data_IF_308004208361
#
_entry.id   IF_308004208361
#
_cell.length_a   1.000
_cell.length_b   1.000
_cell.length_c   1.000
_cell.angle_alpha   90.00
_cell.angle_beta   90.00
_cell.angle_gamma   90.00
#
_symmetry.space_group_name_H-M   'P 1'
#
loop_
_entity.id
_entity.type
_entity.pdbx_description
1 polymer ?
#
# COMPACT_ATOMS: atom_id res chain seq x y z
N UNK A 1 -55.83 -19.68 -32.79
CA UNK A 1 -56.21 -19.46 -31.76
C UNK A 1 -55.83 -19.45 -29.96
N UNK A 2 -56.68 -19.04 -29.35
CA UNK A 2 -55.92 -18.94 -27.72
C UNK A 2 -55.45 -19.89 -27.22
N UNK A 3 -54.41 -19.52 -26.57
CA UNK A 3 -53.63 -20.69 -25.29
C UNK A 3 -54.62 -21.49 -24.48
N UNK A 4 -54.09 -20.83 -23.09
CA UNK A 4 -53.22 -20.28 -22.19
C UNK A 4 -51.97 -21.09 -22.09
N UNK A 5 -50.99 -20.60 -21.10
CA UNK A 5 -50.50 -19.40 -19.90
C UNK A 5 -49.08 -19.07 -19.64
N UNK A 6 -49.39 -17.73 -18.73
CA UNK A 6 -47.98 -17.13 -18.69
C UNK A 6 -48.37 -16.83 -17.30
N UNK A 7 -47.43 -17.51 -15.92
CA UNK A 7 -47.58 -16.42 -14.98
C UNK A 7 -45.96 -17.13 -13.90
N UNK A 8 -45.28 -16.16 -13.45
CA UNK A 8 -44.50 -16.23 -12.72
C UNK A 8 -43.36 -14.85 -12.53
N UNK A 9 -43.71 -14.42 -11.36
CA UNK A 9 -42.67 -13.36 -10.78
C UNK A 9 -42.93 -12.05 -11.69
N UNK A 10 -43.36 -10.66 -11.23
CA UNK A 10 -43.02 -9.18 -11.47
C UNK A 10 -42.63 -8.77 -10.16
N UNK A 11 -41.68 -7.61 -10.06
CA UNK A 11 -41.49 -7.16 -8.90
C UNK A 11 -41.59 -5.36 -9.06
N UNK A 12 -42.27 -4.64 -8.37
CA UNK A 12 -42.83 -3.29 -8.42
C UNK A 12 -43.10 -3.00 -6.73
N UNK A 13 -42.73 -2.09 -6.17
CA UNK A 13 -42.91 -0.48 -6.04
C UNK A 13 -43.82 0.01 -5.57
N UNK A 14 -44.46 0.46 -4.11
CA UNK A 14 -45.49 0.98 -3.91
C UNK A 14 -45.27 1.86 -2.75
N UNK A 15 -44.30 2.12 -1.90
CA UNK A 15 -44.15 2.40 -0.45
C UNK A 15 -45.35 3.85 -0.14
N UNK A 16 -46.28 4.00 0.18
CA UNK A 16 -46.90 4.90 0.66
C UNK A 16 -48.19 4.87 1.56
N UNK A 17 -47.93 6.01 2.79
CA UNK A 17 -48.67 6.37 3.75
C UNK A 17 -49.01 5.10 5.24
N UNK A 18 -48.35 5.52 6.22
CA UNK A 18 -49.70 5.39 7.09
C UNK A 18 -48.76 6.91 8.02
N UNK A 19 -50.29 7.24 8.34
CA UNK A 19 -50.92 8.34 9.54
C UNK A 19 -49.90 7.97 11.20
N UNK A 20 -49.70 9.14 11.84
CA UNK A 20 -50.56 9.48 12.84
C UNK A 20 -49.77 11.04 13.09
N UNK A 21 -50.79 12.15 13.14
CA UNK A 21 -51.69 12.27 14.25
C UNK A 21 -51.17 12.99 15.38
N UNK A 22 -51.40 14.59 16.03
CA UNK A 22 -52.15 15.30 16.85
C UNK A 22 -51.99 16.18 17.17
N UNK A 23 -53.36 17.09 17.39
CA UNK A 23 -53.99 18.26 18.12
C UNK A 23 -53.20 19.78 17.14
N UNK A 24 -54.55 20.70 17.21
CA UNK A 24 -55.63 21.17 18.32
C UNK A 24 -55.74 22.89 17.45
N UNK A 25 -57.01 23.00 17.70
CA UNK A 25 -56.91 23.96 17.03
C UNK A 25 -57.40 25.78 17.73
N UNK A 26 -57.62 26.69 17.23
CA UNK A 26 -58.52 27.91 17.00
C UNK A 26 -58.51 28.81 16.35
N UNK A 27 -59.53 30.05 16.44
CA UNK A 27 -60.43 30.71 15.47
C UNK A 27 -60.43 32.02 15.62
N UNK A 28 -60.13 32.72 14.21
CA UNK A 28 -60.27 34.75 14.05
C UNK A 28 -60.60 34.66 13.07
N UNK A 29 -62.11 35.40 12.56
CA UNK A 29 -62.57 36.22 12.08
C UNK A 29 -62.38 37.34 11.47
N UNK A 30 -62.10 37.77 10.10
CA UNK A 30 -62.30 39.09 9.12
C UNK A 30 -61.40 39.81 9.50
N UNK A 31 -61.75 41.33 8.84
CA UNK A 31 -61.79 41.42 7.45
C UNK A 31 -60.93 42.11 6.40
N UNK A 32 -62.03 42.08 4.89
CA UNK A 32 -61.00 42.31 3.60
C UNK A 32 -60.40 43.71 3.75
N UNK A 33 -59.56 43.96 2.92
CA UNK A 33 -59.35 45.00 2.28
C UNK A 33 -58.28 44.74 0.74
N UNK A 34 -58.66 45.34 0.20
CA UNK A 34 -58.34 45.35 -1.56
C UNK A 34 -56.55 45.34 -1.68
N UNK A 35 -55.73 44.53 -2.65
CA UNK A 35 -54.87 44.83 -3.15
C UNK A 35 -54.31 43.31 -4.51
N UNK A 36 -54.10 43.78 -5.30
CA UNK A 36 -53.00 43.30 -6.87
C UNK A 36 -53.13 41.51 -6.11
N UNK A 37 -54.35 41.62 -7.31
CA UNK A 37 -54.02 39.47 -7.76
C UNK A 37 -52.24 39.38 -8.58
N UNK A 38 -51.48 38.64 -8.02
CA UNK A 38 -50.58 38.41 -8.64
C UNK A 38 -50.34 37.08 -9.46
N UNK A 39 -50.19 37.21 -10.99
CA UNK A 39 -49.86 35.99 -12.08
C UNK A 39 -49.73 34.41 -10.65
N UNK A 40 -50.65 33.51 -11.62
CA UNK A 40 -50.54 32.31 -11.10
C UNK A 40 -49.34 31.49 -11.35
N UNK A 41 -48.49 31.15 -10.37
CA UNK A 41 -46.96 30.10 -10.35
C UNK A 41 -47.51 29.26 -11.20
N UNK A 42 -47.09 28.95 -12.79
CA UNK A 42 -47.23 28.01 -13.31
C UNK A 42 -45.91 27.20 -13.45
N UNK A 43 -46.05 25.83 -13.06
CA UNK A 43 -44.79 24.97 -13.31
C UNK A 43 -43.73 25.39 -14.37
N UNK A 44 -42.28 25.39 -14.14
CA UNK A 44 -41.30 25.57 -14.93
C UNK A 44 -41.86 24.87 -16.15
N UNK A 45 -41.90 25.79 -17.11
CA UNK A 45 -42.63 25.57 -19.03
C UNK A 45 -40.80 24.84 -19.53
N UNK A 46 -40.99 23.90 -20.19
CA UNK A 46 -39.89 23.61 -20.37
C UNK A 46 -39.58 24.59 -21.44
N UNK A 47 -38.72 25.17 -21.26
CA UNK A 47 -37.69 25.98 -22.47
C UNK A 47 -36.99 25.67 -23.24
N UNK A 48 -37.15 25.83 -24.26
CA UNK A 48 -36.04 25.14 -25.75
C UNK A 48 -35.02 24.56 -25.43
N UNK A 49 -34.22 23.49 -25.49
CA UNK A 49 -32.74 23.51 -25.20
C UNK A 49 -32.04 23.93 -25.89
N UNK A 50 -32.42 25.00 -26.78
CA UNK A 50 -31.16 25.92 -27.77
C UNK A 50 -31.01 26.97 -27.07
N UNK A 51 -32.26 27.83 -26.16
CA UNK A 51 -32.00 29.30 -25.56
C UNK A 51 -31.04 28.99 -23.83
N UNK A 52 -30.89 27.91 -23.77
CA UNK A 52 -29.79 27.98 -22.43
C UNK A 52 -28.59 27.04 -22.82
N UNK A 53 -28.70 27.08 -24.20
CA UNK A 53 -27.36 26.84 -24.58
C UNK A 53 -26.28 28.16 -25.28
N UNK A 54 -27.29 28.82 -26.02
CA UNK A 54 -26.74 29.64 -26.53
C UNK A 54 -26.31 30.77 -25.18
N UNK A 55 -27.52 30.90 -24.59
CA UNK A 55 -26.96 32.12 -22.93
C UNK A 55 -25.71 31.61 -22.44
N UNK A 56 -25.47 30.15 -22.22
CA UNK A 56 -24.20 29.73 -21.68
C UNK A 56 -22.87 29.68 -22.52
N UNK A 57 -22.84 29.77 -23.92
CA UNK A 57 -21.88 30.26 -24.50
C UNK A 57 -21.73 31.56 -24.58
N UNK A 58 -23.07 32.63 -24.15
CA UNK A 58 -22.53 34.12 -24.19
C UNK A 58 -21.78 34.45 -22.59
N UNK A 59 -22.68 33.58 -21.75
CA UNK A 59 -22.01 33.62 -20.09
C UNK A 59 -20.40 33.11 -19.86
N UNK A 60 -20.09 31.80 -20.85
CA UNK A 60 -18.86 31.65 -20.88
C UNK A 60 -17.92 32.76 -21.67
N UNK A 61 -18.22 33.66 -23.04
CA UNK A 61 -17.47 34.32 -23.67
C UNK A 61 -17.23 35.44 -22.65
N UNK A 62 -18.16 35.84 -21.10
CA UNK A 62 -18.49 36.94 -20.83
C UNK A 62 -17.36 36.78 -19.78
N UNK A 63 -16.98 35.28 -18.41
CA UNK A 63 -16.43 35.16 -17.51
C UNK A 63 -15.50 33.70 -17.63
N UNK A 64 -14.93 33.38 -18.64
CA UNK A 64 -13.81 32.47 -19.12
C UNK A 64 -14.35 31.00 -18.80
N UNK A 65 -15.65 30.79 -18.29
CA UNK A 65 -15.84 29.25 -17.69
C UNK A 65 -16.97 28.98 -18.34
N UNK A 66 -16.80 28.35 -19.26
CA UNK A 66 -18.07 27.56 -19.92
C UNK A 66 -18.49 26.13 -19.31
N UNK A 67 -19.64 26.14 -18.90
CA UNK A 67 -20.36 25.13 -18.55
C UNK A 67 -21.80 24.57 -19.38
N UNK A 68 -21.51 23.16 -20.38
CA UNK A 68 -22.28 22.92 -21.08
C UNK A 68 -22.99 21.60 -19.98
N UNK A 69 -22.65 21.25 -19.38
CA UNK A 69 -23.15 19.77 -17.67
C UNK A 69 -24.71 19.46 -18.02
N UNK A 70 -24.92 18.01 -17.70
CA UNK A 70 -26.37 17.46 -17.89
C UNK A 70 -27.29 18.17 -19.17
N UNK A 71 -26.54 18.67 -20.45
CA UNK A 71 -27.55 18.46 -21.57
C UNK A 71 -27.51 17.33 -22.59
N UNK A 72 -27.19 16.37 -22.24
CA UNK A 72 -27.39 14.92 -23.63
C UNK A 72 -26.69 15.19 -24.44
N UNK A 73 -25.83 16.69 -24.58
CA UNK A 73 -25.21 16.35 -25.78
C UNK A 73 -24.18 15.18 -26.46
N UNK A 74 -24.70 15.33 -27.73
CA UNK A 74 -23.77 14.11 -28.84
C UNK A 74 -22.66 14.91 -29.42
N UNK A 75 -22.81 15.97 -29.65
CA UNK A 75 -21.45 16.45 -30.22
C UNK A 75 -21.55 17.69 -29.75
N UNK A 76 -20.19 18.57 -29.67
CA UNK A 76 -20.42 20.06 -28.89
C UNK A 76 -21.03 20.95 -29.85
N UNK A 77 -21.60 22.02 -29.34
CA UNK A 77 -22.25 22.91 -30.08
C UNK A 77 -21.27 23.75 -31.57
N UNK A 78 -22.09 23.47 -32.48
CA UNK A 78 -20.98 24.15 -33.63
C UNK A 78 -21.82 25.61 -33.61
N UNK A 79 -22.47 25.94 -32.37
CA UNK A 79 -22.80 27.72 -32.32
C UNK A 79 -21.65 28.31 -31.58
N UNK A 80 -21.21 27.67 -30.87
CA UNK A 80 -20.01 27.53 -30.33
C UNK A 80 -19.13 28.59 -30.69
N UNK A 81 -18.58 27.80 -32.37
CA UNK A 81 -17.85 28.96 -33.12
C UNK A 81 -18.04 30.13 -33.69
N UNK A 82 -19.13 30.76 -33.35
CA UNK A 82 -19.91 32.12 -33.55
C UNK A 82 -19.26 32.85 -32.04
N UNK A 83 -19.30 32.21 -31.23
CA UNK A 83 -19.03 32.68 -29.68
C UNK A 83 -17.21 32.85 -29.75
N UNK A 84 -17.18 34.07 -29.17
CA UNK A 84 -15.16 34.56 -29.01
C UNK A 84 -14.94 33.61 -27.16
N UNK A 85 -14.38 32.63 -27.61
CA UNK A 85 -14.00 31.78 -26.51
C UNK A 85 -12.76 31.34 -25.88
N UNK A 86 -12.08 32.13 -26.73
CA UNK A 86 -10.19 31.96 -26.66
C UNK A 86 -9.67 32.02 -25.15
N UNK A 87 -10.56 33.41 -24.23
CA UNK A 87 -10.17 33.41 -22.67
C UNK A 87 -10.81 32.28 -21.96
N UNK A 88 -11.40 31.03 -22.40
CA UNK A 88 -12.00 30.09 -21.51
C UNK A 88 -10.82 29.80 -20.70
N UNK A 89 -11.05 29.42 -19.58
CA UNK A 89 -9.91 28.81 -18.17
C UNK A 89 -10.44 27.91 -17.86
N UNK A 90 -11.67 27.84 -17.85
CA UNK A 90 -12.26 26.43 -17.49
C UNK A 90 -13.95 25.99 -17.88
N UNK A 91 -13.37 25.14 -18.77
CA UNK A 91 -14.60 23.90 -19.60
C UNK A 91 -15.59 22.66 -19.00
N UNK A 92 -16.50 22.84 -18.20
CA UNK A 92 -17.26 21.42 -17.87
C UNK A 92 -18.34 21.16 -18.80
N UNK A 93 -18.27 20.19 -19.27
CA UNK A 93 -19.18 19.40 -20.06
C UNK A 93 -19.25 18.00 -19.85
N UNK A 94 -19.32 17.46 -18.24
CA UNK A 94 -19.97 16.44 -18.06
C UNK A 94 -21.02 16.20 -17.98
N UNK A 95 -21.41 14.82 -17.97
CA UNK A 95 -23.25 14.17 -17.56
C UNK A 95 -23.87 14.57 -19.43
N UNK A 96 -23.12 14.51 -20.10
CA UNK A 96 -23.46 14.80 -21.87
C UNK A 96 -22.95 13.31 -22.32
N UNK A 97 -23.36 12.78 -23.73
CA UNK A 97 -23.05 11.62 -24.48
C UNK A 97 -22.51 11.80 -25.53
N UNK A 98 -21.36 12.51 -25.49
CA UNK A 98 -20.13 12.92 -26.05
C UNK A 98 -19.06 11.48 -26.38
N UNK A 99 -19.05 11.19 -27.73
CA UNK A 99 -18.71 9.86 -28.39
C UNK A 99 -16.69 10.16 -28.15
N UNK A 100 -16.33 11.21 -28.27
CA UNK A 100 -14.62 11.58 -28.61
C UNK A 100 -14.65 12.99 -27.62
N UNK A 101 -13.63 13.61 -27.96
CA UNK A 101 -13.57 14.68 -27.00
C UNK A 101 -13.32 15.68 -28.26
N UNK A 102 -14.45 17.04 -28.43
CA UNK A 102 -14.12 18.05 -29.45
C UNK A 102 -13.24 18.44 -29.67
N UNK A 103 -13.09 18.40 -31.26
CA UNK A 103 -11.65 19.74 -31.29
C UNK A 103 -11.82 20.54 -31.45
N UNK A 104 -13.22 21.32 -30.98
CA UNK A 104 -12.96 22.44 -31.33
C UNK A 104 -12.55 23.05 -29.54
N UNK A 105 -13.17 22.29 -28.60
CA UNK A 105 -12.13 22.59 -27.13
C UNK A 105 -11.10 22.26 -27.15
N UNK A 106 -10.21 21.62 -27.88
CA UNK A 106 -8.87 21.76 -28.08
C UNK A 106 -8.43 23.06 -28.73
N UNK A 107 -9.02 24.20 -29.04
CA UNK A 107 -8.54 25.07 -29.55
C UNK A 107 -8.65 26.32 -28.21
N UNK A 108 -9.27 25.94 -27.33
CA UNK A 108 -9.08 26.89 -25.98
C UNK A 108 -7.57 26.73 -25.76
N UNK A 109 -6.93 27.76 -26.12
CA UNK A 109 -5.76 27.65 -25.26
C UNK A 109 -5.02 28.52 -24.06
N UNK A 110 -5.89 28.92 -23.74
CA UNK A 110 -6.25 29.13 -22.02
C UNK A 110 -6.52 28.49 -21.21
N UNK A 111 -7.39 27.11 -21.59
CA UNK A 111 -8.08 26.36 -21.02
C UNK A 111 -7.19 25.69 -19.59
N UNK A 112 -7.33 25.95 -18.71
CA UNK A 112 -6.42 25.17 -16.70
C UNK A 112 -7.55 23.99 -16.83
N UNK A 113 -8.57 24.13 -16.98
CA UNK A 113 -9.38 22.87 -16.33
C UNK A 113 -10.58 22.28 -17.47
N UNK A 114 -10.11 20.84 -17.53
CA UNK A 114 -11.41 20.65 -18.45
C UNK A 114 -11.83 19.21 -17.89
N UNK A 115 -13.66 19.33 -17.85
CA UNK A 115 -14.39 18.14 -16.79
C UNK A 115 -15.10 17.80 -17.97
N UNK A 116 -14.46 16.52 -17.87
CA UNK A 116 -15.62 15.57 -19.57
C UNK A 116 -16.21 14.05 -18.21
N UNK A 117 -16.81 14.44 -17.28
CA UNK A 117 -16.83 13.49 -16.45
C UNK A 117 -18.23 12.82 -16.76
N UNK A 118 -18.37 11.47 -17.24
CA UNK A 118 -19.95 10.82 -17.24
C UNK A 118 -19.75 11.14 -18.74
N UNK A 119 -19.32 10.70 -18.99
CA UNK A 119 -19.91 10.54 -20.82
C UNK A 119 -19.70 9.54 -21.59
N UNK A 120 -19.84 9.34 -22.70
CA UNK A 120 -19.49 8.33 -23.65
C UNK A 120 -17.88 7.89 -24.33
N UNK A 121 -16.95 8.73 -24.25
CA UNK A 121 -15.84 8.68 -24.67
C UNK A 121 -15.12 7.98 -24.62
N UNK A 122 -14.42 7.73 -26.20
CA UNK A 122 -13.96 6.67 -26.17
C UNK A 122 -12.38 7.31 -27.27
N UNK A 123 -12.42 7.99 -28.07
CA UNK A 123 -10.83 8.60 -28.40
C UNK A 123 -11.08 10.30 -27.61
N UNK A 124 -9.71 10.53 -27.68
CA UNK A 124 -9.22 11.88 -27.48
C UNK A 124 -8.30 11.90 -28.42
N UNK A 125 -8.38 13.27 -28.98
CA UNK A 125 -7.63 13.55 -30.32
C UNK A 125 -6.57 14.35 -30.25
N UNK A 126 -5.51 13.82 -31.38
CA UNK A 126 -3.92 14.30 -30.94
C UNK A 126 -3.96 16.17 -30.96
N UNK A 127 -5.30 16.41 -31.32
CA UNK A 127 -5.51 18.32 -31.51
C UNK A 127 -5.08 18.63 -29.23
N UNK A 128 -5.85 17.55 -28.88
CA UNK A 128 -5.17 17.53 -27.40
C UNK A 128 -3.96 18.68 -27.11
N UNK A 129 -3.09 18.25 -27.48
CA UNK A 129 -1.87 18.83 -27.59
C UNK A 129 -1.64 20.69 -27.38
N UNK A 130 -2.44 21.17 -27.74
CA UNK A 130 -2.61 22.43 -27.89
C UNK A 130 -2.69 23.25 -27.00
N UNK A 131 -3.48 22.33 -26.23
CA UNK A 131 -3.67 22.84 -24.47
C UNK A 131 -3.17 23.46 -23.57
N UNK A 132 -1.79 23.73 -23.68
CA UNK A 132 -0.43 23.97 -23.25
C UNK A 132 -1.19 24.60 -21.76
N UNK A 133 -1.98 25.13 -21.66
CA UNK A 133 -2.11 25.78 -20.23
C UNK A 133 -2.82 24.69 -19.03
N UNK A 134 -3.17 23.60 -20.00
CA UNK A 134 -3.82 22.59 -18.97
C UNK A 134 -3.17 21.77 -18.01
N UNK A 135 -3.80 22.48 -16.92
CA UNK A 135 -3.37 21.87 -15.58
C UNK A 135 -4.02 20.52 -14.85
N UNK A 136 -5.69 20.53 -15.21
CA UNK A 136 -6.06 19.73 -14.45
C UNK A 136 -7.37 18.88 -15.81
N UNK A 137 -7.41 17.79 -15.61
CA UNK A 137 -8.22 17.06 -17.10
C UNK A 137 -8.65 15.83 -15.82
N UNK A 138 -10.20 15.77 -16.02
CA UNK A 138 -10.99 14.61 -15.40
C UNK A 138 -11.49 13.99 -17.08
N UNK A 139 -11.12 13.11 -17.00
CA UNK A 139 -12.02 12.01 -17.67
C UNK A 139 -12.76 10.79 -17.18
N UNK A 140 -13.11 10.67 -16.34
CA UNK A 140 -13.85 9.79 -15.36
C UNK A 140 -15.22 9.39 -15.68
N UNK A 141 -14.99 8.12 -15.51
CA UNK A 141 -16.56 7.45 -16.04
C UNK A 141 -16.95 7.48 -17.26
N UNK A 142 -15.87 7.10 -18.13
CA UNK A 142 -15.74 7.19 -19.98
C UNK A 142 -15.68 5.90 -20.55
N UNK A 143 -15.36 5.73 -21.92
CA UNK A 143 -15.38 4.62 -22.47
C UNK A 143 -13.67 4.06 -23.23
N UNK A 144 -12.53 5.14 -22.56
CA UNK A 144 -11.27 5.08 -23.44
C UNK A 144 -10.55 3.74 -23.28
N UNK A 145 -10.27 3.23 -24.05
CA UNK A 145 -9.52 2.01 -24.24
C UNK A 145 -8.08 1.89 -24.00
N UNK A 146 -7.39 3.55 -24.07
CA UNK A 146 -6.40 4.07 -24.04
C UNK A 146 -6.15 4.91 -23.80
N UNK A 147 -5.04 5.60 -23.56
CA UNK A 147 -4.54 7.49 -23.48
C UNK A 147 -3.82 7.81 -24.45
N UNK A 148 -3.84 8.59 -25.60
CA UNK A 148 -3.06 8.87 -26.62
C UNK A 148 -1.70 9.21 -26.11
N UNK A 149 -0.49 8.78 -26.65
CA UNK A 149 0.57 9.64 -26.36
C UNK A 149 1.32 11.13 -26.36
N UNK A 150 0.29 12.08 -26.84
CA UNK A 150 0.35 13.66 -26.94
C UNK A 150 -0.43 13.61 -25.96
N UNK A 151 -0.73 13.10 -24.91
CA UNK A 151 -1.93 14.02 -23.86
C UNK A 151 -0.52 13.68 -22.88
N UNK A 152 0.37 13.06 -22.94
CA UNK A 152 1.23 13.06 -21.99
C UNK A 152 2.42 14.36 -22.31
N UNK A 153 2.31 15.19 -22.69
CA UNK A 153 3.18 16.31 -23.79
C UNK A 153 2.37 17.68 -22.62
N UNK A 154 1.60 16.99 -22.28
CA UNK A 154 0.72 18.19 -21.61
C UNK A 154 1.14 18.87 -19.75
N UNK A 155 1.32 20.10 -19.44
CA UNK A 155 1.40 20.00 -18.23
C UNK A 155 0.82 19.59 -17.03
N UNK A 156 -0.24 18.80 -17.40
CA UNK A 156 -1.09 18.42 -16.10
C UNK A 156 -0.33 18.27 -14.78
N UNK A 157 -1.24 18.41 -13.65
CA UNK A 157 -1.06 18.62 -12.46
C UNK A 157 -1.72 17.41 -11.77
N UNK A 158 -3.36 17.61 -12.30
CA UNK A 158 -4.23 16.05 -12.06
C UNK A 158 -5.25 15.40 -13.40
N UNK A 159 -4.82 14.38 -13.53
CA UNK A 159 -5.02 13.60 -14.24
C UNK A 159 -6.24 12.11 -13.69
N UNK A 160 -7.34 12.22 -13.65
CA UNK A 160 -8.28 11.58 -13.22
C UNK A 160 -8.81 11.01 -15.03
N UNK A 161 -8.61 9.72 -14.67
CA UNK A 161 -8.56 8.60 -16.09
C UNK A 161 -9.99 6.85 -15.32
N UNK A 162 -9.87 7.98 -13.97
CA UNK A 162 -11.19 6.64 -13.27
C UNK A 162 -12.11 5.80 -14.20
N UNK A 163 -12.87 4.77 -13.85
CA UNK A 163 -13.57 4.03 -14.71
C UNK A 163 -14.42 4.13 -16.09
N UNK A 164 -12.43 3.96 -16.67
CA UNK A 164 -12.63 3.31 -18.30
C UNK A 164 -12.71 1.87 -18.48
N UNK A 165 -12.13 2.07 -19.46
CA UNK A 165 -11.47 0.65 -19.96
C UNK A 165 -10.14 0.42 -20.57
N UNK A 166 -9.00 1.05 -19.75
CA UNK A 166 -7.81 1.27 -20.27
C UNK A 166 -7.27 0.00 -19.68
N UNK A 167 -6.94 -1.01 -20.73
CA UNK A 167 -5.79 -1.91 -20.84
C UNK A 167 -4.13 -1.60 -20.24
N UNK A 168 -3.70 -0.70 -20.50
CA UNK A 168 -2.37 -0.06 -20.52
C UNK A 168 -2.47 1.23 -20.31
N UNK A 169 -0.92 1.95 -19.95
CA UNK A 169 -0.51 3.33 -19.77
C UNK A 169 0.12 3.56 -21.01
N UNK A 170 0.57 4.61 -21.71
CA UNK A 170 1.10 4.70 -22.79
C UNK A 170 2.75 4.82 -22.13
N UNK A 171 4.15 4.52 -22.99
CA UNK A 171 5.18 4.68 -22.18
C UNK A 171 5.23 6.50 -21.99
N UNK A 172 5.18 6.52 -22.76
CA UNK A 172 5.45 8.02 -22.67
C UNK A 172 4.95 8.90 -21.19
N UNK A 173 4.03 8.11 -20.19
CA UNK A 173 3.35 9.05 -19.34
C UNK A 173 4.49 9.99 -18.19
N UNK A 174 6.06 9.11 -18.31
CA UNK A 174 6.67 9.79 -17.51
C UNK A 174 7.18 10.98 -18.52
N UNK A 175 6.60 11.32 -18.95
CA UNK A 175 6.80 12.92 -19.91
C UNK A 175 5.98 14.06 -19.00
N UNK A 176 5.23 13.90 -18.34
CA UNK A 176 3.79 14.55 -17.47
C UNK A 176 4.86 14.98 -16.15
N UNK A 177 5.77 15.75 -16.23
CA UNK A 177 6.76 15.59 -15.24
C UNK A 177 6.13 16.49 -13.91
N UNK A 178 5.05 17.78 -14.35
CA UNK A 178 4.48 18.20 -13.29
C UNK A 178 3.12 17.62 -12.34
N UNK A 179 2.90 16.56 -13.05
CA UNK A 179 1.54 15.51 -12.69
C UNK A 179 1.88 15.29 -11.01
N UNK A 180 0.86 15.32 -10.28
CA UNK A 180 0.80 15.66 -8.56
C UNK A 180 -0.39 14.24 -8.82
N UNK A 181 -1.39 14.25 -9.22
CA UNK A 181 -2.28 13.16 -8.78
C UNK A 181 -2.39 12.27 -10.33
N UNK A 182 -2.40 11.19 -10.25
CA UNK A 182 -2.98 10.00 -11.16
C UNK A 182 -4.22 8.99 -10.74
N UNK A 183 -5.22 9.61 -10.97
CA UNK A 183 -6.58 8.35 -10.71
C UNK A 183 -6.60 7.62 -11.84
N UNK A 184 -6.84 6.29 -11.89
CA UNK A 184 -6.81 5.43 -12.89
C UNK A 184 -7.49 4.15 -12.41
N UNK A 185 -8.39 4.44 -11.42
CA UNK A 185 -8.75 3.19 -10.74
C UNK A 185 -10.08 2.89 -11.73
N UNK A 186 -10.82 1.72 -11.30
CA UNK A 186 -12.18 1.07 -12.19
C UNK A 186 -11.70 0.70 -13.26
N UNK A 187 -10.32 0.16 -13.74
CA UNK A 187 -9.68 0.26 -15.28
C UNK A 187 -9.33 -1.16 -15.77
N UNK A 188 -8.90 -1.83 -16.91
CA UNK A 188 -8.31 -3.29 -16.66
C UNK A 188 -6.79 -2.92 -16.79
N UNK A 189 -6.45 -2.42 -16.61
CA UNK A 189 -4.60 -2.36 -16.20
C UNK A 189 -4.17 -3.43 -16.12
N UNK A 190 -3.11 -4.07 -17.08
CA UNK A 190 -2.33 -5.23 -16.50
C UNK A 190 -0.94 -5.04 -15.98
N UNK A 191 -0.37 -4.08 -16.33
CA UNK A 191 0.82 -3.25 -16.02
C UNK A 191 0.89 -2.20 -15.88
N UNK A 192 1.49 -1.90 -15.07
CA UNK A 192 2.19 0.01 -15.23
C UNK A 192 3.60 -0.16 -15.91
N UNK A 193 3.56 0.64 -16.57
CA UNK A 193 4.94 0.75 -16.97
C UNK A 193 6.50 1.76 -16.70
N UNK A 194 7.50 0.86 -16.37
CA UNK A 194 8.70 1.49 -15.73
C UNK A 194 8.65 2.74 -16.16
N UNK A 195 8.53 3.53 -16.98
CA UNK A 195 9.22 5.01 -16.97
C UNK A 195 7.80 5.95 -15.94
N UNK A 196 7.00 5.31 -15.56
CA UNK A 196 6.20 6.02 -14.15
C UNK A 196 6.98 6.26 -13.05
N UNK A 197 8.23 5.74 -12.86
CA UNK A 197 9.47 6.30 -12.12
C UNK A 197 9.70 7.51 -12.36
N UNK A 198 9.16 8.33 -13.66
CA UNK A 198 9.88 9.41 -13.94
C UNK A 198 8.55 10.69 -13.28
N UNK A 199 7.75 10.17 -12.92
CA UNK A 199 7.08 11.24 -12.54
C UNK A 199 7.68 12.12 -11.05
N UNK A 200 8.55 12.97 -11.07
CA UNK A 200 9.13 13.56 -9.75
C UNK A 200 8.40 14.40 -8.83
N UNK A 201 7.07 15.07 -9.54
CA UNK A 201 6.06 15.34 -8.74
C UNK A 201 4.70 14.74 -7.74
N UNK A 202 4.67 13.25 -9.00
CA UNK A 202 3.69 12.32 -8.25
C UNK A 202 3.74 12.42 -6.47
N UNK A 203 1.90 12.78 -5.97
CA UNK A 203 1.93 12.32 -4.49
C UNK A 203 0.84 11.67 -4.69
N UNK A 204 -0.01 11.56 -5.67
CA UNK A 204 -1.10 10.75 -5.31
C UNK A 204 -1.23 9.47 -6.64
N UNK A 205 -1.26 8.35 -6.59
CA UNK A 205 -1.61 7.60 -7.31
C UNK A 205 -2.44 6.25 -7.17
N UNK A 206 -4.02 6.25 -7.51
CA UNK A 206 -4.64 5.50 -7.22
C UNK A 206 -4.98 4.38 -9.06
N UNK A 207 -4.56 2.85 -8.35
CA UNK A 207 -4.75 2.36 -9.74
C UNK A 207 -5.49 1.05 -8.90
N UNK A 208 -6.01 1.66 -8.03
CA UNK A 208 -7.66 0.65 -6.91
C UNK A 208 -8.75 -0.18 -8.50
N UNK A 209 -8.89 -1.55 -8.49
CA UNK A 209 -9.77 -2.26 -9.17
C UNK A 209 -9.34 -1.83 -10.80
N UNK A 210 -7.93 -2.66 -10.46
CA UNK A 210 -7.27 -2.90 -12.08
C UNK A 210 -6.89 -4.18 -11.90
N UNK A 211 -6.36 -5.23 -13.33
CA UNK A 211 -5.94 -6.32 -13.53
C UNK A 211 -4.60 -6.43 -12.98
N UNK A 212 -3.44 -5.54 -12.33
CA UNK A 212 -2.07 -5.69 -12.32
C UNK A 212 -1.91 -7.03 -11.44
N UNK A 213 -0.92 -7.70 -12.25
CA UNK A 213 -0.20 -8.93 -11.88
C UNK A 213 1.25 -8.58 -10.66
N UNK A 214 1.79 -7.36 -11.51
CA UNK A 214 3.14 -7.12 -10.79
C UNK A 214 3.12 -5.60 -10.60
N UNK A 215 3.98 -5.11 -9.51
CA UNK A 215 4.21 -3.75 -9.53
C UNK A 215 5.75 -3.31 -9.79
N UNK A 216 6.28 -2.50 -10.87
CA UNK A 216 7.33 -1.88 -11.53
C UNK A 216 8.19 -1.23 -10.22
N UNK A 217 9.38 -1.66 -9.92
CA UNK A 217 10.21 -1.29 -9.27
C UNK A 217 10.60 -0.24 -9.04
N UNK A 218 10.75 0.57 -10.24
CA UNK A 218 10.75 2.20 -10.62
C UNK A 218 9.70 3.45 -10.17
N UNK A 219 8.57 2.42 -9.36
CA UNK A 219 7.49 3.13 -8.31
C UNK A 219 7.99 3.65 -6.89
N UNK A 220 9.31 2.92 -6.52
CA UNK A 220 10.32 2.87 -5.26
C UNK A 220 11.19 4.62 -4.89
N UNK A 221 11.17 5.38 -6.25
CA UNK A 221 11.96 6.26 -6.35
C UNK A 221 10.96 7.68 -6.13
N UNK A 222 9.84 7.51 -6.15
CA UNK A 222 8.82 8.52 -6.48
C UNK A 222 8.33 8.61 -4.92
N UNK A 223 8.13 10.04 -4.89
CA UNK A 223 7.89 10.58 -3.40
C UNK A 223 5.95 10.88 -3.36
N UNK A 224 5.49 9.34 -3.13
CA UNK A 224 4.12 9.28 -3.19
C UNK A 224 3.77 9.52 -1.66
N UNK A 225 2.79 9.97 -1.40
CA UNK A 225 1.98 10.25 -0.09
C UNK A 225 1.13 9.23 0.12
N UNK A 226 0.24 9.29 -1.20
CA UNK A 226 -0.76 8.31 -1.02
C UNK A 226 -1.16 7.27 -2.14
N UNK A 227 -0.92 5.70 -2.01
CA UNK A 227 -0.80 4.71 -2.78
C UNK A 227 -1.60 3.37 -2.93
N UNK A 228 -2.73 3.82 -4.07
CA UNK A 228 -4.08 2.76 -3.80
C UNK A 228 -3.84 1.76 -4.86
N UNK A 229 -3.07 0.31 -4.22
CA UNK A 229 -3.67 -1.14 -5.89
C UNK A 229 -4.48 -1.61 -5.17
N UNK A 230 -5.43 -1.71 -4.23
CA UNK A 230 -6.58 -2.84 -3.79
C UNK A 230 -7.19 -3.01 -4.85
N UNK A 231 -7.95 -3.96 -4.72
CA UNK A 231 -8.46 -4.96 -5.58
C UNK A 231 -7.60 -4.90 -7.13
N UNK A 232 -6.49 -5.54 -7.06
CA UNK A 232 -6.01 -5.76 -7.83
C UNK A 232 -5.39 -7.64 -7.90
N UNK A 233 -4.44 -8.38 -8.81
CA UNK A 233 -4.07 -9.24 -8.57
C UNK A 233 -2.49 -9.44 -8.16
N UNK A 234 -1.66 -8.57 -7.50
CA UNK A 234 -0.62 -8.41 -7.18
C UNK A 234 -0.70 -9.47 -6.31
N UNK A 235 0.57 -10.13 -6.76
CA UNK A 235 1.14 -11.49 -5.76
C UNK A 235 2.23 -10.96 -4.99
N UNK A 236 3.12 -10.01 -5.20
CA UNK A 236 4.11 -9.76 -4.31
C UNK A 236 4.54 -8.26 -4.49
N UNK A 237 5.07 -7.48 -3.64
CA UNK A 237 5.65 -5.93 -3.29
C UNK A 237 7.44 -5.66 -3.58
N UNK A 238 8.15 -4.85 -4.54
CA UNK A 238 8.92 -5.64 -4.29
C UNK A 238 9.53 -4.64 -3.52
N UNK A 239 10.54 -5.53 -3.00
CA UNK A 239 11.93 -4.99 -1.81
C UNK A 239 12.00 -3.77 -1.61
N UNK A 240 12.35 -3.23 -3.26
CA UNK A 240 12.85 -1.66 -3.29
C UNK A 240 11.73 -0.58 -2.59
N UNK A 241 10.57 -0.84 -2.54
CA UNK A 241 9.50 -0.32 -1.98
C UNK A 241 9.88 0.40 -0.62
N UNK A 242 10.74 -0.43 0.25
CA UNK A 242 11.31 0.47 1.34
C UNK A 242 11.47 1.20 1.09
N UNK A 243 12.27 2.01 -0.02
CA UNK A 243 12.73 3.53 0.21
C UNK A 243 11.61 4.31 -0.01
N UNK A 244 10.34 4.33 -0.31
CA UNK A 244 9.34 4.87 -0.14
C UNK A 244 8.82 5.74 1.54
N UNK A 245 9.97 6.44 1.58
CA UNK A 245 9.58 7.65 3.26
C UNK A 245 8.63 8.23 3.38
N UNK A 246 8.15 8.93 2.31
CA UNK A 246 6.60 9.87 2.28
C UNK A 246 5.73 9.27 1.90
N UNK A 247 5.57 7.68 2.00
CA UNK A 247 3.99 7.85 1.71
C UNK A 247 2.80 7.20 3.24
N UNK A 248 2.47 8.23 3.12
CA UNK A 248 1.73 8.37 4.20
C UNK A 248 0.39 6.75 4.55
N UNK A 249 -0.43 6.75 3.41
CA UNK A 249 -1.23 6.10 2.81
C UNK A 249 -1.20 4.77 2.42
N UNK A 250 -1.55 4.15 2.72
CA UNK A 250 -1.26 2.51 1.66
C UNK A 250 -1.97 1.32 1.15
N UNK A 251 -3.02 2.02 0.72
CA UNK A 251 -3.97 0.93 0.32
C UNK A 251 -3.84 -0.43 -0.69
N UNK A 252 -4.11 -1.84 -0.02
CA UNK A 252 -3.62 -2.42 -0.77
C UNK A 252 -5.01 -4.19 -0.42
N UNK A 253 -5.99 -3.93 -0.18
CA UNK A 253 -6.58 -4.84 0.00
C UNK A 253 -6.90 -5.92 -0.84
N UNK A 254 -7.90 -6.71 -1.10
CA UNK A 254 -8.14 -7.66 -2.24
C UNK A 254 -6.79 -8.11 -3.21
N UNK A 255 -5.86 -7.95 -2.53
CA UNK A 255 -4.55 -8.21 -3.66
C UNK A 255 -4.27 -10.24 -3.04
N UNK A 256 -4.37 -11.17 -4.06
CA UNK A 256 -3.83 -12.27 -4.04
C UNK A 256 -2.01 -12.27 -3.36
N UNK A 257 -2.09 -11.26 -2.38
CA UNK A 257 -0.31 -11.43 -2.11
C UNK A 257 0.01 -12.71 -1.38
N UNK A 258 1.27 -13.30 -1.78
CA UNK A 258 2.15 -14.07 -1.09
C UNK A 258 3.66 -13.20 -0.34
N UNK A 259 3.78 -12.41 -0.56
CA UNK A 259 4.70 -12.15 -0.34
C UNK A 259 4.38 -10.44 -0.02
N UNK A 260 4.50 -9.26 0.85
CA UNK A 260 4.24 -9.71 1.94
C UNK A 260 3.12 -10.77 2.51
N UNK A 261 2.95 -11.79 3.18
CA UNK A 261 1.98 -12.46 3.86
C UNK A 261 0.65 -11.40 4.37
N UNK A 262 -0.48 -11.89 4.41
CA UNK A 262 -1.46 -11.35 4.26
C UNK A 262 -2.04 -11.14 6.11
N UNK A 263 -1.30 -11.79 7.15
CA UNK A 263 -1.05 -11.17 8.33
C UNK A 263 -0.10 -10.13 8.73
N UNK A 264 0.59 -9.72 7.48
CA UNK A 264 1.05 -8.52 7.81
C UNK A 264 0.72 -7.67 6.77
N UNK A 265 0.08 -7.72 5.97
CA UNK A 265 -0.85 -6.57 5.52
C UNK A 265 -1.73 -6.06 6.13
N UNK A 266 -3.06 -7.23 7.07
CA UNK A 266 -3.58 -6.88 7.96
C UNK A 266 -3.24 -5.62 8.96
N UNK A 267 -1.80 -6.12 9.67
CA UNK A 267 -1.13 -5.09 10.45
C UNK A 267 -0.47 -3.54 10.10
N UNK A 268 -1.09 -3.57 8.22
CA UNK A 268 -1.07 -2.37 8.30
C UNK A 268 0.74 -1.75 7.37
N UNK A 269 0.89 -0.37 7.01
CA UNK A 269 1.73 0.17 6.29
C UNK A 269 3.02 0.02 7.06
N UNK A 270 3.09 0.47 7.96
CA UNK A 270 4.66 0.05 9.33
C UNK A 270 4.93 -1.54 9.05
N UNK A 271 4.28 -2.49 9.16
CA UNK A 271 4.78 -3.97 9.31
C UNK A 271 5.12 -4.17 7.87
N UNK A 272 4.68 -3.84 6.99
CA UNK A 272 4.63 -4.30 5.43
C UNK A 272 6.10 -3.66 5.10
N UNK A 273 6.31 -2.55 5.59
CA UNK A 273 8.11 -1.46 5.25
C UNK A 273 8.76 -2.35 5.96
N UNK A 274 8.45 -2.91 7.49
CA UNK A 274 9.25 -3.52 8.30
C UNK A 274 9.52 -4.93 7.56
N UNK A 275 8.78 -6.25 7.18
CA UNK A 275 8.82 -6.87 6.24
C UNK A 275 9.65 -6.92 5.36
N UNK A 276 9.54 -5.75 4.12
CA UNK A 276 10.85 -5.70 2.96
C UNK A 276 11.90 -5.09 3.41
N UNK A 277 12.35 -4.34 4.63
CA UNK A 277 13.20 -4.11 5.40
C UNK A 277 14.16 -5.36 5.64
N UNK A 278 13.13 -6.98 6.06
CA UNK A 278 14.13 -7.62 6.92
C UNK A 278 14.63 -8.29 5.95
N UNK A 279 13.40 -8.43 4.33
CA UNK A 279 13.87 -9.38 3.17
C UNK A 279 15.42 -8.85 2.56
N UNK A 280 15.07 -7.44 2.12
CA UNK A 280 16.04 -6.88 1.83
C UNK A 280 17.87 -7.23 2.70
N UNK A 281 17.63 -7.39 3.60
CA UNK A 281 18.84 -7.83 4.47
C UNK A 281 19.07 -9.39 4.25
N UNK A 282 18.11 -10.20 4.22
CA UNK A 282 18.36 -11.87 3.57
C UNK A 282 18.90 -11.74 2.31
N UNK A 283 18.20 -11.33 1.19
CA UNK A 283 18.89 -11.11 -0.25
C UNK A 283 19.59 -10.40 -0.25
N UNK A 284 20.08 -9.34 0.07
CA UNK A 284 21.78 -8.97 0.17
C UNK A 284 22.88 -9.74 0.51
N UNK A 285 22.35 -11.34 1.27
CA UNK A 285 23.72 -12.26 1.64
C UNK A 285 23.78 -13.30 0.72
N UNK A 286 22.86 -13.08 -0.77
CA UNK A 286 23.44 -13.93 -1.70
C UNK A 286 24.41 -13.59 -3.03
N UNK A 287 25.44 -12.77 -2.62
CA UNK A 287 26.10 -12.03 -4.17
C UNK A 287 27.52 -12.85 -3.78
N UNK A 288 27.58 -13.97 -3.52
CA UNK A 288 29.51 -14.38 -3.82
C UNK A 288 29.18 -15.85 -3.29
N UNK A 289 28.01 -16.72 -4.58
CA UNK A 289 28.80 -17.90 -4.53
C UNK A 289 27.40 -18.41 -5.90
N UNK A 290 28.72 -18.53 -6.73
CA UNK A 290 28.55 -19.62 -8.22
C UNK A 290 27.71 -18.72 -9.27
N UNK A 291 28.95 -17.86 -9.79
CA UNK A 291 28.39 -17.65 -11.66
C UNK A 291 29.56 -18.05 -12.27
N UNK A 292 29.69 -18.80 -13.25
CA UNK A 292 30.09 -18.90 -14.88
C UNK A 292 30.01 -20.26 -15.71
N UNK A 293 29.78 -20.54 -16.39
CA UNK A 293 28.38 -21.17 -17.33
C UNK A 293 29.46 -22.47 -18.20
N UNK A 294 28.87 -23.20 -18.89
CA UNK A 294 28.77 -23.28 -20.33
C UNK A 294 27.23 -24.18 -21.06
N UNK A 295 27.81 -24.09 -22.41
CA UNK A 295 26.33 -24.63 -22.99
C UNK A 295 26.84 -26.22 -23.29
N UNK A 296 25.22 -26.92 -23.55
CA UNK A 296 25.14 -28.11 -24.62
C UNK A 296 25.50 -29.73 -24.64
N UNK A 297 24.73 -30.32 -24.59
CA UNK A 297 24.83 -31.59 -24.96
C UNK A 297 25.53 -32.98 -24.11
N UNK A 298 25.24 -33.67 -23.80
CA UNK A 298 24.93 -35.28 -24.32
C UNK A 298 23.64 -35.72 -23.95
N UNK A 299 22.60 -36.20 -24.51
CA UNK A 299 21.52 -36.94 -24.47
C UNK A 299 21.89 -38.59 -24.32
N UNK A 300 21.43 -39.47 -23.91
CA UNK A 300 21.52 -40.75 -23.62
C UNK A 300 20.49 -41.93 -22.58
N UNK A 301 19.61 -42.32 -23.41
CA UNK A 301 18.95 -43.08 -23.04
C UNK A 301 18.99 -43.51 -21.32
N UNK A 302 17.30 -43.93 -20.57
CA UNK A 302 16.72 -45.02 -19.93
C UNK A 302 17.57 -46.04 -19.86
N UNK A 303 16.96 -47.52 -18.73
CA UNK A 303 16.10 -47.34 -18.23
C UNK A 303 15.76 -48.30 -16.28
N UNK A 304 15.35 -48.35 -15.98
CA UNK A 304 14.12 -49.12 -15.82
C UNK A 304 13.09 -49.19 -14.38
N UNK A 305 11.81 -49.24 -14.92
CA UNK A 305 11.09 -49.87 -13.59
C UNK A 305 10.79 -49.46 -12.08
N UNK A 306 9.75 -49.16 -11.58
CA UNK A 306 8.47 -48.91 -11.33
C UNK A 306 8.20 -48.91 -9.91
N UNK A 307 6.78 -49.05 -9.09
CA UNK A 307 5.14 -48.46 -10.14
C UNK A 307 4.50 -49.12 -9.08
N UNK A 308 3.20 -48.77 -8.79
CA UNK A 308 1.36 -48.52 -8.49
C UNK A 308 1.38 -48.33 -6.82
N UNK A 309 1.13 -46.80 -6.19
CA UNK A 309 -0.44 -46.82 -5.95
C UNK A 309 -0.78 -47.21 -4.73
N UNK A 310 -1.29 -46.16 -3.84
CA UNK A 310 -2.75 -46.97 -3.48
C UNK A 310 -3.05 -46.61 -1.87
N UNK A 311 -4.07 -45.53 -1.71
CA UNK A 311 -5.62 -45.33 -0.84
C UNK A 311 -4.86 -44.47 0.55
N UNK A 312 -5.88 -43.97 0.86
CA UNK A 312 -6.10 -43.15 2.52
C UNK A 312 -7.04 -44.56 2.90
N UNK A 313 -7.01 -44.67 4.56
CA UNK A 313 -8.38 -44.59 4.71
C UNK A 313 -8.60 -43.66 6.18
N UNK A 314 -9.31 -43.25 6.68
CA UNK A 314 -10.24 -42.41 7.10
C UNK A 314 -10.97 -43.10 8.41
N UNK A 315 -10.67 -42.75 10.33
CA UNK A 315 -11.87 -43.15 10.93
C UNK A 315 -12.37 -44.21 11.38
N UNK A 316 -12.44 -44.59 12.62
CA UNK A 316 -13.76 -44.83 13.61
C UNK A 316 -13.41 -44.15 14.88
N UNK A 317 -14.40 -43.86 15.28
CA UNK A 317 -15.24 -42.85 16.52
C UNK A 317 -15.30 -43.68 17.39
N UNK A 318 -15.82 -43.30 18.65
CA UNK A 318 -17.23 -43.35 19.91
C UNK A 318 -16.83 -44.12 21.09
N UNK A 319 -17.50 -43.73 21.97
CA UNK A 319 -17.81 -44.80 23.21
C UNK A 319 -16.50 -44.87 24.10
N UNK A 320 -16.32 -43.29 25.37
CA UNK A 320 -16.99 -43.18 26.22
C UNK A 320 -17.42 -43.84 27.41
N UNK A 321 -17.06 -43.52 28.59
CA UNK A 321 -17.45 -43.60 29.98
C UNK A 321 -15.78 -43.25 31.03
N UNK A 322 -16.85 -42.41 31.99
CA UNK A 322 -15.92 -42.81 33.26
C UNK A 322 -15.40 -40.72 33.77
N UNK A 323 -16.31 -40.63 34.63
CA UNK A 323 -15.86 -38.98 35.54
C UNK A 323 -14.83 -39.63 36.74
N UNK A 324 -14.05 -38.22 37.29
CA UNK A 324 -13.46 -38.31 38.48
C UNK A 324 -12.64 -37.05 38.39
N UNK A 325 -12.85 -36.83 40.10
CA UNK A 325 -12.49 -35.70 40.41
C UNK A 325 -10.88 -35.78 40.60
N UNK A 326 -10.09 -34.91 41.13
CA UNK A 326 -10.03 -34.02 41.96
C UNK A 326 -8.83 -32.70 41.80
N UNK A 327 -8.91 -31.25 41.54
CA UNK A 327 -8.03 -30.31 42.16
C UNK A 327 -6.81 -30.30 41.45
N UNK A 328 -6.19 -28.94 41.01
CA UNK A 328 -4.90 -28.55 40.76
C UNK A 328 -4.75 -27.49 39.64
N UNK A 329 -4.52 -26.20 40.52
CA UNK A 329 -4.30 -24.95 39.59
C UNK A 329 -3.52 -25.21 38.57
N UNK A 330 -3.85 -24.71 37.75
CA UNK A 330 -2.73 -23.81 36.58
C UNK A 330 -3.55 -22.54 35.93
N UNK A 331 -3.47 -21.12 36.78
CA UNK A 331 -2.89 -19.97 36.30
C UNK A 331 -3.05 -19.88 35.25
N UNK A 332 -4.04 -18.31 35.04
CA UNK A 332 -4.14 -17.63 33.57
C UNK A 332 -2.90 -17.81 32.95
N UNK A 333 -2.64 -17.71 31.64
CA UNK A 333 -2.10 -17.79 31.00
C UNK A 333 -1.72 -16.35 30.44
N UNK A 334 -0.93 -15.54 31.32
CA UNK A 334 -0.76 -14.04 30.94
C UNK A 334 -0.40 -13.71 29.90
N UNK A 335 -0.78 -13.39 28.80
CA UNK A 335 -0.17 -12.94 27.70
C UNK A 335 -0.30 -11.31 28.03
N UNK A 336 0.42 -11.00 28.42
CA UNK A 336 1.12 -9.65 28.66
C UNK A 336 1.53 -9.10 27.24
N UNK A 337 0.76 -8.91 26.79
CA UNK A 337 1.77 -8.25 25.12
C UNK A 337 2.05 -6.69 25.43
N UNK A 338 3.48 -6.89 25.11
CA UNK A 338 4.23 -5.42 25.88
C UNK A 338 2.87 -4.30 24.97
N UNK A 339 2.24 -3.99 25.63
CA UNK A 339 1.48 -2.75 24.82
C UNK A 339 2.12 -1.54 25.52
N UNK A 340 3.07 -1.34 24.53
CA UNK A 340 3.60 0.10 24.37
C UNK A 340 2.53 1.11 24.10
N UNK A 341 1.90 1.60 24.89
CA UNK A 341 0.62 2.27 24.72
C UNK A 341 0.99 3.70 24.16
N UNK A 342 1.17 3.51 22.91
CA UNK A 342 1.83 5.38 22.35
C UNK A 342 0.75 5.20 21.26
N UNK A 343 -0.49 6.19 21.43
CA UNK A 343 -0.18 7.24 21.50
C UNK A 343 0.18 7.38 19.98
N UNK A 344 -0.36 8.24 19.24
CA UNK A 344 -0.15 9.43 18.10
C UNK A 344 2.02 9.58 18.14
N UNK A 345 2.66 9.05 17.54
CA UNK A 345 3.57 9.11 17.78
C UNK A 345 4.43 10.07 17.03
N UNK A 346 5.12 10.86 17.09
CA UNK A 346 6.01 11.78 16.43
C UNK A 346 7.20 10.98 16.02
N UNK A 347 7.48 11.89 14.60
CA UNK A 347 8.47 11.30 13.86
C UNK A 347 9.88 10.47 14.51
N UNK A 348 10.31 11.12 15.73
CA UNK A 348 11.14 10.35 16.83
C UNK A 348 11.42 9.22 17.08
N UNK A 349 10.37 8.66 17.30
CA UNK A 349 10.03 7.86 18.18
C UNK A 349 9.34 6.17 17.03
N UNK A 350 9.57 6.73 15.80
CA UNK A 350 9.94 5.68 14.77
C UNK A 350 11.21 5.81 14.44
N UNK A 351 12.19 7.22 14.60
CA UNK A 351 13.87 6.55 14.45
C UNK A 351 13.98 5.80 15.77
N UNK A 352 13.88 5.96 16.60
CA UNK A 352 14.26 5.38 17.69
C UNK A 352 13.73 3.62 17.78
N UNK A 353 12.56 3.33 17.44
CA UNK A 353 12.03 1.81 16.95
C UNK A 353 12.89 1.27 16.06
N UNK A 354 13.03 2.09 14.87
CA UNK A 354 14.22 1.47 13.98
C UNK A 354 15.20 1.47 13.77
N UNK A 355 16.02 2.16 15.27
CA UNK A 355 17.51 2.29 15.50
C UNK A 355 17.51 0.59 16.26
N UNK A 356 16.39 0.34 17.17
CA UNK A 356 16.29 -0.50 18.48
C UNK A 356 16.17 -1.91 17.19
N UNK A 357 15.13 -1.64 16.14
CA UNK A 357 14.83 -3.08 15.51
C UNK A 357 16.00 -3.52 14.44
N UNK A 358 16.95 -2.02 13.76
CA UNK A 358 17.97 -2.92 13.12
C UNK A 358 19.25 -3.09 14.23
N UNK A 359 19.61 -2.58 14.76
CA UNK A 359 20.02 -3.18 16.21
C UNK A 359 20.09 -4.83 16.40
N UNK A 360 18.70 -5.19 16.46
CA UNK A 360 18.47 -6.46 17.04
C UNK A 360 18.94 -7.22 16.12
N UNK A 361 17.84 -6.72 14.32
CA UNK A 361 18.33 -7.68 13.31
C UNK A 361 19.82 -7.69 13.38
N UNK A 362 20.89 -6.86 13.38
CA UNK A 362 22.41 -6.96 13.69
C UNK A 362 23.03 -7.93 14.35
N UNK A 363 22.55 -7.46 15.32
CA UNK A 363 22.80 -8.45 16.53
C UNK A 363 22.56 -10.06 16.46
N UNK A 364 21.57 -10.29 15.81
CA UNK A 364 21.03 -11.55 15.39
C UNK A 364 22.03 -12.43 14.60
N UNK A 365 22.07 -11.63 13.41
CA UNK A 365 23.07 -11.92 12.43
C UNK A 365 24.26 -11.89 12.59
N UNK A 366 24.89 -11.28 13.32
CA UNK A 366 26.28 -11.36 13.54
C UNK A 366 26.52 -12.81 14.88
N UNK A 367 25.98 -12.68 15.54
CA UNK A 367 26.13 -14.09 16.24
C UNK A 367 25.59 -15.74 15.67
N UNK A 368 24.71 -15.22 14.57
CA UNK A 368 24.34 -16.86 13.91
C UNK A 368 26.03 -17.11 13.18
N UNK A 369 26.08 -16.06 12.18
CA UNK A 369 27.19 -16.01 11.33
C UNK A 369 28.18 -16.68 11.64
N UNK A 370 29.04 -16.08 12.80
CA UNK A 370 29.85 -16.51 13.85
C UNK A 370 29.74 -18.17 14.09
N UNK A 371 28.37 -18.46 14.87
CA UNK A 371 28.07 -19.76 16.22
C UNK A 371 28.03 -20.62 15.03
N UNK A 372 27.27 -20.91 13.94
CA UNK A 372 26.51 -21.40 12.83
C UNK A 372 25.21 -22.17 13.57
N UNK A 373 24.53 -21.13 14.66
CA UNK A 373 23.48 -21.29 15.18
C UNK A 373 22.19 -20.74 15.02
N UNK A 374 20.89 -21.32 14.73
CA UNK A 374 20.12 -20.30 14.37
C UNK A 374 19.39 -20.11 15.96
N UNK A 375 18.95 -18.77 15.87
CA UNK A 375 18.63 -18.07 17.13
C UNK A 375 16.90 -18.37 17.46
N UNK A 376 16.15 -18.38 18.26
CA UNK A 376 14.57 -17.93 18.30
C UNK A 376 14.53 -16.60 18.37
N UNK A 377 13.05 -16.38 18.20
CA UNK A 377 12.78 -14.93 18.05
C UNK A 377 12.83 -14.26 18.82
N UNK A 378 12.84 -14.92 20.02
CA UNK A 378 12.67 -14.71 21.48
C UNK A 378 14.37 -14.16 21.88
N UNK A 379 14.93 -13.18 21.22
CA UNK A 379 16.63 -12.95 21.44
C UNK A 379 16.76 -12.75 23.06
N UNK A 380 15.88 -12.08 23.66
CA UNK A 380 16.39 -11.99 25.14
C UNK A 380 16.50 -12.77 26.26
N UNK A 381 15.10 -13.49 25.98
CA UNK A 381 15.47 -15.20 26.67
C UNK A 381 16.31 -16.11 26.09
N UNK A 382 16.85 -15.87 24.89
CA UNK A 382 17.91 -16.77 24.09
C UNK A 382 19.21 -16.46 24.71
N UNK A 383 19.40 -15.08 24.93
CA UNK A 383 21.08 -14.69 25.61
C UNK A 383 20.78 -14.02 27.44
N UNK A 384 19.86 -14.11 27.93
CA UNK A 384 19.73 -14.30 29.35
C UNK A 384 20.54 -14.94 30.02
N UNK A 385 20.50 -16.44 29.47
CA UNK A 385 21.69 -17.22 29.95
C UNK A 385 23.23 -17.06 30.04
N UNK A 386 23.92 -16.36 29.07
CA UNK A 386 24.76 -16.02 28.93
C UNK A 386 25.68 -17.24 28.14
N UNK A 387 24.81 -17.96 28.03
CA UNK A 387 25.99 -19.08 26.77
C UNK A 387 26.45 -18.72 25.80
N UNK A 388 25.61 -18.42 24.79
CA UNK A 388 25.49 -17.70 23.71
C UNK A 388 26.94 -16.83 23.65
N UNK A 389 26.74 -15.90 24.79
CA UNK A 389 27.54 -15.05 24.79
C UNK A 389 28.81 -15.05 24.93
N UNK A 390 28.95 -15.76 25.93
CA UNK A 390 30.34 -16.59 26.05
C UNK A 390 31.21 -17.23 25.23
N UNK A 391 30.06 -18.54 23.99
CA UNK A 391 30.52 -18.83 23.23
C UNK A 391 31.02 -18.29 22.13
N UNK A 392 30.64 -16.79 22.15
CA UNK A 392 30.78 -15.84 20.97
C UNK A 392 32.60 -15.78 21.20
N UNK A 393 32.56 -14.96 22.42
CA UNK A 393 33.64 -14.79 22.83
C UNK A 393 35.01 -15.53 23.01
N UNK A 394 34.51 -17.02 23.11
CA UNK A 394 35.40 -18.11 23.09
C UNK A 394 36.07 -18.27 20.92
N UNK A 395 34.65 -17.65 20.93
CA UNK A 395 35.01 -17.98 19.16
C UNK A 395 35.68 -16.71 18.57
N UNK A 396 35.92 -15.76 19.17
CA UNK A 396 36.97 -14.44 18.67
C UNK A 396 38.34 -14.69 19.05
N UNK A 397 37.99 -14.75 20.46
CA UNK A 397 39.78 -15.60 21.41
C UNK A 397 39.52 -16.71 21.79
N UNK A 398 40.21 -17.73 21.50
CA UNK A 398 40.16 -18.84 22.15
C UNK A 398 40.39 -18.70 24.08
N UNK A 399 40.30 -19.48 24.60
CA UNK A 399 40.42 -19.48 25.95
C UNK A 399 39.68 -18.51 26.98
N UNK A 400 39.62 -17.29 26.43
CA UNK A 400 38.93 -16.02 26.53
C UNK A 400 37.95 -16.74 28.14
N UNK A 401 36.98 -17.18 27.81
CA UNK A 401 36.20 -17.63 29.12
C UNK A 401 36.76 -18.99 29.23
N UNK A 402 37.06 -19.20 30.13
CA UNK A 402 37.23 -20.25 31.34
C UNK A 402 36.55 -21.25 31.64
N UNK A 403 35.26 -20.61 31.88
CA UNK A 403 34.25 -21.90 32.52
C UNK A 403 32.94 -21.00 31.86
N UNK A 404 31.67 -21.89 31.40
CA UNK A 404 30.63 -21.84 30.73
C UNK A 404 29.79 -22.68 31.30
N UNK A 405 28.43 -22.24 32.53
CA UNK A 405 27.99 -23.12 32.83
C UNK A 405 26.72 -23.38 31.69
N UNK A 406 26.59 -24.82 31.06
CA UNK A 406 26.29 -25.06 29.98
C UNK A 406 24.74 -25.82 30.68
N UNK A 407 23.29 -25.78 30.22
CA UNK A 407 21.85 -26.82 30.45
C UNK A 407 22.79 -27.92 30.53
N UNK A 408 22.00 -29.17 31.32
CA UNK A 408 21.80 -30.39 31.00
C UNK A 408 20.46 -31.01 30.22
N UNK A 409 20.69 -32.03 29.35
CA UNK A 409 19.32 -32.92 29.06
C UNK A 409 17.99 -32.92 30.34
N UNK A 410 19.07 -33.74 31.19
CA UNK A 410 18.21 -33.79 32.60
C UNK A 410 17.47 -32.33 33.36
N UNK A 411 18.13 -31.20 32.97
CA UNK A 411 17.75 -29.88 33.85
C UNK A 411 18.50 -28.34 32.34
N UNK A 412 16.70 -28.54 31.86
CA UNK A 412 16.76 -27.57 30.89
C UNK A 412 17.07 -25.85 31.02
N UNK A 413 17.12 -25.58 32.48
CA UNK A 413 17.10 -24.14 32.41
C UNK A 413 17.96 -24.20 33.53
N UNK A 414 19.18 -23.00 33.59
CA UNK A 414 20.17 -22.84 34.63
C UNK A 414 19.17 -21.82 35.63
N UNK A 415 19.59 -21.92 36.42
CA UNK A 415 19.22 -21.36 37.89
C UNK A 415 19.93 -19.92 37.42
N UNK A 416 19.58 -18.53 38.27
CA UNK A 416 19.88 -17.31 37.91
C UNK A 416 21.45 -16.98 38.35
N UNK A 417 21.62 -17.41 39.23
CA UNK A 417 23.37 -18.08 39.84
C UNK A 417 24.01 -18.00 39.10
N UNK A 418 23.67 -19.23 38.13
CA UNK A 418 24.56 -19.38 37.09
C UNK A 418 24.38 -19.02 35.43
N UNK A 419 23.57 -17.98 35.64
CA UNK A 419 23.08 -17.01 34.23
C UNK A 419 23.91 -16.37 34.92
N UNK A 420 23.80 -15.45 35.79
CA UNK A 420 24.73 -14.41 36.16
C UNK A 420 26.66 -14.26 36.61
N UNK A 421 26.59 -15.76 36.37
CA UNK A 421 28.57 -16.64 36.07
C UNK A 421 28.79 -16.15 34.84
N UNK A 422 27.63 -16.99 34.22
CA UNK A 422 27.93 -16.38 32.56
C UNK A 422 28.05 -15.18 32.05
N UNK A 423 27.21 -14.26 32.77
CA UNK A 423 27.66 -13.01 31.94
C UNK A 423 28.26 -11.91 32.79
N UNK A 424 28.86 -12.43 33.76
CA UNK A 424 29.94 -11.70 34.58
C UNK A 424 31.33 -12.14 33.61
N UNK A 425 31.53 -13.62 33.45
CA UNK A 425 32.43 -14.29 32.88
C UNK A 425 33.10 -13.95 31.28
N UNK A 426 31.61 -13.20 30.32
CA UNK A 426 31.31 -12.92 29.38
C UNK A 426 32.10 -11.30 29.14
N UNK A 427 31.66 -10.37 30.28
CA UNK A 427 31.97 -9.30 30.46
C UNK A 427 33.19 -9.07 30.98
N UNK A 428 34.21 -9.75 31.40
CA UNK A 428 35.29 -10.17 32.19
C UNK A 428 36.37 -10.38 30.61
N UNK A 429 35.39 -11.35 30.26
CA UNK A 429 36.44 -11.67 28.45
C UNK A 429 36.30 -10.65 27.43
N UNK A 430 35.29 -9.78 27.56
CA UNK A 430 35.15 -8.55 26.38
C UNK A 430 36.37 -7.55 27.18
N UNK A 431 36.36 -7.27 28.64
CA UNK A 431 37.76 -6.64 28.80
C UNK A 431 39.09 -7.12 28.83
N UNK A 432 39.11 -8.38 28.95
CA UNK A 432 40.14 -8.98 28.13
C UNK A 432 40.55 -9.16 26.89
N UNK A 433 39.68 -9.02 25.87
CA UNK A 433 39.34 -9.12 24.61
C UNK A 433 40.21 -7.47 23.77
N UNK A 434 39.32 -6.54 24.52
CA UNK A 434 40.07 -5.03 24.04
C UNK A 434 38.72 -4.08 24.28
N UNK A 435 37.60 -4.90 24.52
CA UNK A 435 36.54 -3.98 24.31
C UNK A 435 36.55 -2.59 25.37
N UNK A 436 36.54 -1.45 25.13
CA UNK A 436 36.51 -0.42 25.79
C UNK A 436 35.29 -0.05 27.35
N UNK A 437 35.34 0.43 28.15
CA UNK A 437 34.84 0.63 29.07
C UNK A 437 33.55 0.92 28.88
N UNK A 438 33.69 2.51 28.30
CA UNK A 438 32.63 2.89 27.54
C UNK A 438 31.38 2.39 26.36
N UNK A 439 31.99 1.39 25.83
CA UNK A 439 31.39 0.24 25.10
C UNK A 439 30.52 -1.24 25.78
N UNK A 440 30.94 -1.26 27.08
CA UNK A 440 30.54 -2.29 27.76
C UNK A 440 29.44 -2.39 28.11
N UNK A 441 28.82 -3.41 27.70
CA UNK A 441 27.09 -3.44 28.60
C UNK A 441 27.03 -4.16 30.29
N UNK A 442 26.41 -4.00 31.11
CA UNK A 442 26.43 -3.91 32.59
C UNK A 442 25.18 -5.66 32.76
N UNK A 443 25.56 -5.94 33.01
CA UNK A 443 24.79 -7.23 33.67
C UNK A 443 23.74 -7.55 33.72
N UNK A 444 23.04 -6.02 34.39
CA UNK A 444 20.95 -6.11 33.96
C UNK A 444 20.54 -5.75 33.12
N UNK A 445 21.69 -5.52 31.63
CA UNK A 445 20.99 -5.19 30.46
C UNK A 445 20.66 -6.68 29.77
N UNK A 446 21.51 -7.65 29.97
CA UNK A 446 21.35 -9.04 29.99
C UNK A 446 20.40 -9.85 30.43
N UNK A 447 20.22 -9.73 31.81
CA UNK A 447 19.69 -10.28 32.74
C UNK A 447 18.29 -9.95 32.70
N UNK A 448 17.98 -8.63 32.80
CA UNK A 448 16.33 -8.08 32.63
C UNK A 448 15.91 -7.80 30.85
N UNK A 449 16.65 -8.04 30.16
CA UNK A 449 16.18 -8.30 28.70
C UNK A 449 16.08 -7.03 27.62
N UNK A 450 15.95 -5.48 29.20
CA UNK A 450 15.38 -4.13 29.04
C UNK A 450 16.69 -3.52 28.13
N UNK A 451 18.14 -4.40 28.18
CA UNK A 451 19.26 -3.71 27.29
C UNK A 451 20.22 -4.10 26.12
N UNK A 452 18.75 -4.77 25.31
CA UNK A 452 19.95 -5.63 24.50
C UNK A 452 20.67 -4.30 23.35
N UNK A 453 20.02 -3.50 23.31
CA UNK A 453 20.99 -2.08 22.16
C UNK A 453 22.83 -2.18 22.76
N UNK A 454 22.47 -1.98 24.49
CA UNK A 454 24.10 -1.96 24.69
C UNK A 454 24.86 -3.18 24.43
N UNK A 455 23.98 -4.25 24.43
CA UNK A 455 24.51 -5.90 24.22
C UNK A 455 25.07 -5.84 23.18
N UNK A 456 24.25 -5.25 21.78
CA UNK A 456 24.57 -5.06 20.36
C UNK A 456 25.93 -4.38 20.52
N UNK A 457 25.85 -2.95 21.13
CA UNK A 457 27.23 -2.12 21.18
C UNK A 457 28.57 -3.30 21.37
N UNK A 458 28.15 -4.08 22.77
CA UNK A 458 29.34 -4.59 23.20
C UNK A 458 29.97 -5.78 22.62
N UNK A 459 29.04 -6.61 21.91
CA UNK A 459 28.89 -7.48 20.62
C UNK A 459 29.71 -6.96 19.39
N UNK A 460 29.12 -6.04 18.60
CA UNK A 460 29.62 -5.07 18.01
C UNK A 460 31.52 -4.64 18.00
N UNK A 461 31.55 -4.33 19.24
CA UNK A 461 32.87 -3.72 19.37
C UNK A 461 33.65 -5.23 19.80
N UNK A 462 33.13 -6.15 20.26
CA UNK A 462 33.70 -7.32 20.19
C UNK A 462 34.02 -8.19 18.91
N UNK A 463 33.45 -7.83 17.80
CA UNK A 463 33.72 -8.23 17.00
C UNK A 463 34.60 -7.76 15.97
N UNK A 464 34.50 -6.08 15.92
CA UNK A 464 35.48 -5.07 15.73
C UNK A 464 37.10 -5.47 15.97
N UNK A 465 37.48 -6.22 17.28
CA UNK A 465 38.74 -6.46 17.57
C UNK A 465 38.85 -7.76 16.99
N UNK A 466 37.88 -8.31 16.64
CA UNK A 466 38.25 -9.88 16.04
C UNK A 466 38.30 -9.43 14.20
N UNK A 467 38.25 -8.55 14.22
CA UNK A 467 38.68 -7.99 12.66
C UNK A 467 40.64 -7.67 12.52
N UNK A 468 41.13 -8.20 11.78
CA UNK A 468 42.26 -8.16 11.45
C UNK A 468 42.99 -6.48 11.21
N UNK A 469 43.17 -5.83 12.66
CA UNK A 469 43.65 -4.18 11.82
C UNK A 469 44.81 -4.40 11.11
N UNK A 470 44.50 -4.07 9.71
CA UNK A 470 45.46 -3.54 8.75
C UNK A 470 46.41 -3.09 9.39
N UNK A 471 48.21 -3.41 9.91
CA UNK A 471 48.70 -2.69 10.29
C UNK A 471 49.55 -1.54 9.39
N UNK A 472 48.96 -0.22 10.03
CA UNK A 472 49.46 1.04 9.58
C UNK A 472 50.66 1.40 10.35
N UNK A 473 51.27 0.38 10.13
CA UNK A 473 53.16 0.78 10.60
C UNK A 473 54.04 0.74 9.51
N UNK A 474 54.43 2.02 9.80
CA UNK A 474 55.74 2.34 9.09
C UNK A 474 55.31 2.28 6.91
#
# INVERSE_FOLDING_TARGET
>A
SRGPFLSRIHPVLSQSLSTMATLGPESARLPLTQLGSPPSAQPPSLLPSNRGLERALEEAAASGVLNLSCRKLKEFPRTAANHDLTDTVEADLSKNRLTDVPSEVCHLVALETLNLYHNCIRTIPHTVISLQSLTSLNLSRNQLGSLPPCLCGLPLRVLNASNNKLVSLPETIGQLHNLMELDISCNEITALPRHIGRLKALRELNVRRNLLCVLPEDLADLPLVKFDFSCNKVSTIPVCYRKMKQLQSLQLENNPLQSPPAQICIKGKVHIFKYLSIEACRSEKMPDSLYLPVLERLSLSRPTTGSVEELEQQRKQDSDSGVGSDNGDKRLSATEVLTVSLCYLCDDCMYLMYFFFVCMTVLIISIESRLKVVLPEDLGMSLMDGVVLCHLANHIRPRSVASIHVPSPAVPKLSMAKCRRNVENFLDACKKIGVSEDKLCLPHHILEEKGLVKVCVTVQALLDEASPKHTLLT
#
